data_IF_958804139392
#
_entry.id   IF_958804139392
#
_cell.length_a   1.000
_cell.length_b   1.000
_cell.length_c   1.000
_cell.angle_alpha   90.00
_cell.angle_beta   90.00
_cell.angle_gamma   90.00
#
_symmetry.space_group_name_H-M   'P 1'
#
loop_
_entity.id
_entity.type
_entity.pdbx_description
1 polymer ?
#
# COMPACT_ATOMS: atom_id res chain seq x y z
N UNK A 1 -29.25 -18.27 17.98
CA UNK A 1 -27.64 -17.46 18.08
C UNK A 1 -27.74 -17.19 19.30
N UNK A 2 -26.42 -18.11 20.08
CA UNK A 2 -25.98 -17.71 21.32
C UNK A 2 -25.68 -15.98 21.61
N UNK A 3 -25.73 -15.88 22.61
CA UNK A 3 -25.50 -14.04 23.35
C UNK A 3 -23.63 -14.25 22.67
N UNK A 4 -22.84 -14.85 22.79
CA UNK A 4 -21.60 -15.15 22.57
C UNK A 4 -21.17 -15.15 21.05
N UNK A 5 -22.57 -15.49 19.95
CA UNK A 5 -22.35 -15.30 18.75
C UNK A 5 -22.55 -14.51 18.43
N UNK A 6 -23.89 -13.43 18.94
CA UNK A 6 -23.87 -11.85 18.61
C UNK A 6 -23.06 -11.01 19.22
N UNK A 7 -22.36 -11.31 19.97
CA UNK A 7 -20.97 -10.66 20.50
C UNK A 7 -20.19 -10.62 19.59
N UNK A 8 -19.13 -11.27 18.97
CA UNK A 8 -18.43 -11.90 18.18
C UNK A 8 -18.54 -11.40 17.03
N UNK A 9 -20.19 -11.21 16.08
CA UNK A 9 -20.37 -10.76 14.97
C UNK A 9 -20.35 -9.40 15.04
N UNK A 10 -20.42 -8.93 16.16
CA UNK A 10 -19.76 -6.98 16.29
C UNK A 10 -18.63 -7.04 16.61
N UNK A 11 -18.02 -7.88 17.37
CA UNK A 11 -16.74 -7.42 17.73
C UNK A 11 -15.94 -7.25 16.83
N UNK A 12 -15.72 -8.58 16.10
CA UNK A 12 -14.94 -8.50 14.92
C UNK A 12 -14.84 -7.37 13.79
N UNK A 13 -15.69 -7.30 13.12
CA UNK A 13 -15.70 -6.57 12.18
C UNK A 13 -15.23 -4.82 13.06
N UNK A 14 -16.17 -4.33 14.49
CA UNK A 14 -15.44 -2.93 14.74
C UNK A 14 -13.92 -3.60 14.82
N UNK A 15 -13.46 -4.14 15.59
CA UNK A 15 -11.91 -4.75 15.50
C UNK A 15 -11.15 -4.03 13.63
N UNK A 16 -11.65 -4.57 13.03
CA UNK A 16 -11.07 -4.38 11.79
C UNK A 16 -11.18 -3.47 11.15
N UNK A 17 -12.59 -2.93 11.62
CA UNK A 17 -13.00 -1.20 11.15
C UNK A 17 -12.38 -0.52 11.66
N UNK A 18 -12.00 -0.04 13.25
CA UNK A 18 -10.90 0.42 13.92
C UNK A 18 -9.77 0.26 13.76
N UNK A 19 -9.54 -0.86 13.14
CA UNK A 19 -7.72 -1.08 12.44
C UNK A 19 -8.01 -0.22 11.00
N UNK A 20 -8.71 -0.54 10.11
CA UNK A 20 -8.51 0.17 8.83
C UNK A 20 -8.37 1.76 9.05
N UNK A 21 -9.42 2.84 9.89
CA UNK A 21 -9.83 3.70 10.28
C UNK A 21 -8.45 3.89 10.82
N UNK A 22 -7.68 3.72 11.89
CA UNK A 22 -6.29 4.18 12.29
C UNK A 22 -5.18 3.65 11.20
N UNK A 23 -4.98 3.06 10.19
CA UNK A 23 -3.90 3.08 8.92
C UNK A 23 -4.24 3.82 8.10
N UNK A 24 -5.56 4.39 7.75
CA UNK A 24 -5.86 6.02 6.96
C UNK A 24 -5.27 7.45 7.64
N UNK A 25 -5.42 7.56 9.26
CA UNK A 25 -5.50 8.11 9.47
C UNK A 25 -4.51 9.01 9.20
N UNK A 26 -3.96 10.27 8.93
CA UNK A 26 -3.49 10.99 8.58
C UNK A 26 -2.23 10.76 7.45
N UNK A 27 -2.30 9.83 6.90
CA UNK A 27 -2.06 9.17 5.90
C UNK A 27 -1.00 10.14 4.74
N UNK A 28 -1.47 11.23 4.77
CA UNK A 28 -0.95 12.47 3.31
C UNK A 28 -0.39 12.96 4.87
N UNK A 29 -0.17 13.39 5.60
CA UNK A 29 0.23 14.40 6.91
C UNK A 29 1.33 14.80 6.86
N UNK A 30 2.38 14.01 5.98
CA UNK A 30 3.38 13.90 5.64
C UNK A 30 3.93 13.83 4.28
N UNK A 31 5.02 14.48 3.62
CA UNK A 31 5.71 14.24 2.18
C UNK A 31 5.94 12.95 2.14
N UNK A 32 6.39 12.67 0.70
CA UNK A 32 7.13 11.42 0.70
C UNK A 32 8.50 10.40 1.42
N UNK A 33 8.54 9.45 2.07
CA UNK A 33 9.84 9.07 2.62
C UNK A 33 10.74 8.83 1.70
N UNK A 34 11.75 8.41 1.80
CA UNK A 34 13.14 8.35 1.03
C UNK A 34 12.88 6.64 0.02
N UNK A 35 12.33 5.79 0.53
CA UNK A 35 11.94 4.56 0.14
C UNK A 35 10.61 5.39 -0.35
N UNK A 36 9.88 5.68 -0.08
CA UNK A 36 8.52 5.80 -1.15
C UNK A 36 9.37 6.83 -2.07
N UNK A 37 9.90 7.73 -2.25
CA UNK A 37 10.54 8.05 -3.41
C UNK A 37 11.43 7.46 -4.53
N UNK A 38 12.11 6.59 -3.81
CA UNK A 38 12.80 5.50 -4.81
C UNK A 38 11.66 4.49 -5.37
N UNK A 39 10.64 3.96 -4.67
CA UNK A 39 9.74 3.03 -5.27
C UNK A 39 9.24 3.78 -6.27
N UNK A 40 8.19 5.12 -6.35
CA UNK A 40 7.66 6.33 -7.34
C UNK A 40 9.02 6.37 -8.60
N UNK A 41 9.87 6.32 -8.36
CA UNK A 41 11.04 6.33 -9.37
C UNK A 41 11.19 5.49 -10.06
N UNK A 42 11.15 3.79 -9.85
CA UNK A 42 11.73 2.29 -10.32
C UNK A 42 10.30 2.50 -10.80
N UNK A 43 9.23 2.99 -10.05
CA UNK A 43 7.52 2.67 -11.19
C UNK A 43 7.33 3.58 -12.25
N UNK A 44 8.33 5.27 -12.57
CA UNK A 44 8.16 5.72 -13.49
C UNK A 44 8.55 5.72 -14.51
N UNK A 45 9.95 4.72 -14.74
CA UNK A 45 10.67 3.87 -15.60
C UNK A 45 9.56 2.99 -16.80
N UNK A 46 10.25 3.08 -17.75
CA UNK A 46 9.28 1.91 -18.65
C UNK A 46 9.91 0.52 -18.01
N UNK A 47 9.05 -0.67 -18.91
CA UNK A 47 8.68 -1.74 -18.03
C UNK A 47 10.23 -2.19 -18.26
N UNK A 48 11.07 -2.67 -19.17
CA UNK A 48 12.39 -3.07 -19.00
C UNK A 48 13.42 -2.11 -17.99
N UNK A 49 13.33 -0.77 -18.55
CA UNK A 49 13.98 0.34 -17.45
C UNK A 49 14.07 -0.27 -15.71
N UNK A 50 12.59 -0.50 -15.61
CA UNK A 50 12.26 -0.68 -14.49
C UNK A 50 12.90 -2.00 -13.73
N UNK A 51 12.98 -2.90 -14.69
CA UNK A 51 13.83 -4.43 -14.09
C UNK A 51 14.87 -4.02 -14.43
N UNK A 52 15.62 -3.71 -14.81
CA UNK A 52 17.09 -3.14 -14.88
C UNK A 52 17.62 -2.45 -13.63
N UNK A 53 16.47 -0.93 -13.55
CA UNK A 53 16.62 -0.08 -12.08
C UNK A 53 16.71 -0.73 -11.00
N UNK A 54 15.71 -1.34 -10.60
CA UNK A 54 15.62 -2.45 -9.33
C UNK A 54 16.85 -3.41 -9.45
N UNK A 55 16.82 -4.25 -10.39
CA UNK A 55 18.35 -5.09 -10.13
C UNK A 55 19.39 -4.37 -9.92
N UNK A 56 19.62 -3.01 -9.69
CA UNK A 56 20.96 -2.12 -9.48
C UNK A 56 20.58 -2.28 -7.75
N UNK A 57 19.42 -1.72 -7.06
CA UNK A 57 19.03 -1.88 -5.89
C UNK A 57 19.49 -2.79 -5.06
N UNK A 58 19.73 -4.23 -5.31
CA UNK A 58 20.53 -5.37 -4.77
C UNK A 58 19.99 -6.24 -4.02
N UNK A 59 18.96 -5.29 -3.27
CA UNK A 59 17.90 -5.23 -1.94
C UNK A 59 16.95 -5.81 -2.34
N UNK A 60 16.22 -5.16 -3.02
CA UNK A 60 15.10 -5.42 -3.18
C UNK A 60 13.97 -6.21 -4.46
N UNK A 61 13.57 -7.27 -4.21
CA UNK A 61 12.43 -8.01 -5.50
C UNK A 61 11.66 -6.76 -6.46
N UNK A 62 11.47 -6.97 -7.89
CA UNK A 62 10.92 -6.44 -8.44
C UNK A 62 9.60 -6.01 -8.77
N UNK A 63 8.63 -7.17 -7.71
CA UNK A 63 7.43 -7.55 -7.71
C UNK A 63 6.35 -5.66 -7.17
N UNK A 64 7.11 -5.66 -5.83
CA UNK A 64 6.54 -4.36 -5.72
C UNK A 64 6.17 -3.41 -6.65
N UNK A 65 7.39 -2.74 -7.02
CA UNK A 65 7.57 -1.97 -8.18
C UNK A 65 6.78 -1.93 -9.20
N UNK A 66 6.66 -3.49 -10.21
CA UNK A 66 5.62 -3.30 -10.84
C UNK A 66 4.39 -3.56 -10.82
N UNK A 67 3.92 -3.60 -9.50
CA UNK A 67 2.33 -3.54 -9.09
C UNK A 67 1.92 -2.41 -9.08
N UNK A 68 3.27 -1.46 -8.14
CA UNK A 68 3.12 0.13 -7.85
C UNK A 68 2.99 0.83 -9.38
N UNK A 69 3.78 0.24 -10.06
CA UNK A 69 3.30 1.17 -11.78
C UNK A 69 1.97 1.16 -11.88
N UNK A 70 1.31 -0.02 -11.87
CA UNK A 70 0.12 -0.63 -12.49
C UNK A 70 -0.89 0.09 -11.99
N UNK A 71 -0.88 0.16 -10.06
CA UNK A 71 -1.41 0.86 -9.59
C UNK A 71 -1.24 2.60 -10.27
N UNK A 72 -0.11 3.16 -10.22
CA UNK A 72 0.01 4.68 -10.26
C UNK A 72 -0.70 4.83 -11.57
N UNK A 73 -0.60 3.82 -12.84
CA UNK A 73 -1.22 3.43 -13.77
C UNK A 73 -3.03 3.97 -14.26
N UNK A 74 -3.45 3.54 -12.94
CA UNK A 74 -4.89 3.59 -12.56
C UNK A 74 -5.64 5.03 -12.14
N UNK A 75 -4.46 4.92 -11.35
CA UNK A 75 -5.44 6.44 -10.14
C UNK A 75 -4.21 7.36 -10.02
N UNK A 76 -2.61 7.39 -11.01
CA UNK A 76 -2.14 8.47 -10.89
C UNK A 76 -1.50 8.73 -9.43
N UNK A 77 -0.68 9.81 -9.50
CA UNK A 77 0.87 10.16 -8.09
C UNK A 77 0.60 10.62 -6.62
N UNK A 78 -0.83 10.82 -6.90
CA UNK A 78 -1.68 11.57 -5.66
C UNK A 78 -0.48 10.95 -3.82
N UNK A 79 -0.26 11.56 -3.45
CA UNK A 79 0.32 10.84 -2.10
C UNK A 79 -0.52 10.14 -1.23
N UNK A 80 -1.87 10.61 -1.77
CA UNK A 80 -2.90 9.55 -0.77
C UNK A 80 -2.67 8.23 -1.55
N UNK A 81 -3.19 7.75 -3.13
CA UNK A 81 -3.17 7.25 -3.86
C UNK A 81 -1.81 6.32 -3.84
N UNK A 82 -0.92 7.00 -3.73
CA UNK A 82 0.23 5.73 -3.71
C UNK A 82 0.60 5.31 -2.21
N UNK A 83 0.02 6.07 -1.04
CA UNK A 83 -0.04 5.13 0.64
C UNK A 83 -1.41 4.55 0.31
N UNK A 84 -2.35 4.01 -0.45
CA UNK A 84 -3.25 3.79 -0.39
C UNK A 84 -2.65 2.20 -0.92
N UNK A 85 -2.20 1.87 -1.74
CA UNK A 85 -1.33 0.34 -2.11
C UNK A 85 -0.97 -0.14 -0.85
N UNK A 86 0.04 -0.15 -0.14
CA UNK A 86 0.70 -0.94 0.88
C UNK A 86 -0.44 -0.58 2.10
N UNK A 87 -1.00 0.29 2.15
CA UNK A 87 -2.16 0.15 3.14
C UNK A 87 -3.27 -0.87 2.64
N UNK A 88 -3.65 -1.46 1.59
CA UNK A 88 -4.80 -1.86 1.00
C UNK A 88 -3.43 -3.54 1.49
N UNK A 89 -2.65 -3.40 0.75
CA UNK A 89 -1.73 -5.09 1.30
C UNK A 89 -1.79 -5.05 2.29
N UNK A 90 -1.31 -4.23 3.41
CA UNK A 90 -1.37 -4.00 4.82
C UNK A 90 -2.64 -5.04 5.53
N UNK A 91 -3.97 -4.31 5.15
CA UNK A 91 -5.04 -4.66 5.99
C UNK A 91 -5.56 -5.83 5.14
N UNK A 92 -5.01 -6.43 4.31
CA UNK A 92 -5.44 -7.93 4.09
C UNK A 92 -4.52 -9.05 4.67
N UNK A 93 -3.52 -8.54 5.02
CA UNK A 93 -2.28 -9.58 5.66
C UNK A 93 -2.92 -10.10 7.18
#
# INVERSE_FOLDING_TARGET
MTLIQKLRTIIIPSICLGYILIRLWGVTASCLWFDEIFSVQAAGHSWDELFWFVAQDLIHPPLFYALLKVWIGVGGESVFWLRLFPVLLSTLA
#
